data_IF_063367640512
#
_entry.id   IF_063367640512
#
_cell.length_a   1.000
_cell.length_b   1.000
_cell.length_c   1.000
_cell.angle_alpha   90.00
_cell.angle_beta   90.00
_cell.angle_gamma   90.00
#
_symmetry.space_group_name_H-M   'P 1'
#
loop_
_entity.id
_entity.type
_entity.pdbx_description
1 polymer ?
#
# COMPACT_ATOMS: atom_id res chain seq x y z
N UNK A 1 -3.38 4.75 -11.18
CA UNK A 1 -3.01 3.76 -10.57
C UNK A 1 -2.66 2.57 -11.16
N UNK A 2 -1.30 2.00 -11.71
CA UNK A 2 -1.26 0.64 -12.81
C UNK A 2 -1.05 -0.38 -11.20
N UNK A 3 -1.84 -1.59 -11.21
CA UNK A 3 -1.40 -2.66 -10.77
C UNK A 3 -0.57 -3.74 -11.40
N UNK A 4 0.63 -3.99 -10.97
CA UNK A 4 1.19 -5.23 -10.71
C UNK A 4 1.08 -6.03 -9.99
N UNK A 5 -0.21 -6.95 -9.94
CA UNK A 5 -0.56 -7.79 -8.99
C UNK A 5 -0.04 -9.44 -9.39
N UNK A 6 1.08 -9.17 -8.33
CA UNK A 6 1.70 -10.55 -8.14
C UNK A 6 0.27 -12.12 -7.66
N UNK A 7 -0.25 -12.10 -8.00
CA UNK A 7 -1.43 -13.03 -7.58
C UNK A 7 -0.84 -14.71 -8.24
N UNK A 8 -1.04 -16.06 -7.67
CA UNK A 8 -0.69 -16.91 -8.37
C UNK A 8 -1.04 -17.62 -9.60
N UNK A 9 -1.82 -16.45 -10.49
CA UNK A 9 -1.29 -16.53 -12.22
C UNK A 9 -0.07 -15.86 -12.62
N UNK A 10 0.30 -14.87 -12.07
CA UNK A 10 2.10 -14.37 -12.68
C UNK A 10 2.80 -14.36 -11.72
N UNK A 11 3.21 -15.50 -10.21
CA UNK A 11 4.30 -15.93 -9.24
C UNK A 11 3.25 -17.25 -8.56
N UNK A 12 3.23 -18.63 -9.98
CA UNK A 12 2.75 -19.79 -9.02
C UNK A 12 3.64 -19.94 -7.78
N UNK A 13 4.95 -19.76 -7.41
CA UNK A 13 5.72 -20.21 -6.79
C UNK A 13 5.46 -19.60 -5.80
N UNK A 14 4.28 -18.42 -5.27
CA UNK A 14 3.31 -17.86 -3.93
C UNK A 14 2.53 -19.35 -3.70
N UNK A 15 1.95 -20.24 -4.66
CA UNK A 15 0.67 -20.90 -4.07
C UNK A 15 1.80 -22.10 -3.02
N UNK A 16 0.41 -21.67 -1.59
CA UNK A 16 1.01 -22.47 -0.28
C UNK A 16 1.91 -21.28 0.62
N UNK A 17 2.42 -20.73 0.16
CA UNK A 17 3.46 -19.60 0.70
C UNK A 17 2.59 -18.71 2.04
N UNK A 18 1.61 -18.69 1.81
CA UNK A 18 0.56 -17.39 2.55
C UNK A 18 1.10 -15.87 2.17
N UNK A 19 1.49 -16.00 1.11
CA UNK A 19 1.93 -14.44 0.84
C UNK A 19 1.53 -14.26 -1.12
N UNK A 20 1.55 -12.76 -0.94
CA UNK A 20 1.16 -12.67 -2.30
C UNK A 20 1.99 -10.77 -2.57
N UNK A 21 2.23 -10.37 -3.34
CA UNK A 21 3.03 -9.24 -3.78
C UNK A 21 2.56 -8.52 -4.67
N UNK A 22 2.69 -7.62 -4.76
CA UNK A 22 2.07 -5.89 -5.92
C UNK A 22 3.20 -4.95 -5.78
N UNK A 23 3.51 -4.79 -6.96
CA UNK A 23 4.10 -3.18 -7.40
C UNK A 23 3.33 -2.01 -7.59
N UNK A 24 3.21 -0.87 -6.41
CA UNK A 24 2.36 -0.03 -6.94
C UNK A 24 3.13 1.20 -7.15
N UNK A 25 2.18 1.83 -8.37
CA UNK A 25 2.38 3.19 -8.71
C UNK A 25 1.77 4.40 -8.76
N UNK A 26 1.55 5.38 -8.20
CA UNK A 26 1.02 6.15 -7.85
C UNK A 26 1.50 7.95 -8.69
N UNK A 27 0.62 7.48 -9.95
CA UNK A 27 0.90 8.79 -10.77
C UNK A 27 1.14 10.27 -9.80
N UNK A 28 1.05 11.57 -10.36
CA UNK A 28 1.09 12.19 -9.51
C UNK A 28 -0.53 13.19 -9.33
N UNK A 29 -1.00 13.33 -7.93
CA UNK A 29 -1.87 13.84 -7.18
C UNK A 29 -3.18 12.51 -6.75
N UNK A 30 -2.44 11.32 -7.06
CA UNK A 30 -3.71 10.04 -7.31
C UNK A 30 -3.28 9.51 -6.03
N UNK A 31 -4.97 9.09 -5.63
CA UNK A 31 -5.20 8.24 -4.33
C UNK A 31 -5.16 6.85 -5.01
N UNK A 32 -5.04 6.06 -3.58
CA UNK A 32 -5.53 4.17 -3.65
C UNK A 32 -6.92 4.86 -2.28
N UNK A 33 -7.97 4.80 -3.09
CA UNK A 33 -8.73 5.41 -1.50
C UNK A 33 -8.89 4.16 -0.71
N UNK A 34 -10.31 4.62 0.15
CA UNK A 34 -9.80 3.91 1.77
C UNK A 34 -10.08 2.34 0.91
N UNK A 35 -10.05 1.55 1.35
CA UNK A 35 -9.79 0.07 1.55
C UNK A 35 -9.56 -0.46 2.38
N UNK A 36 -9.80 -1.85 2.63
CA UNK A 36 -9.19 -3.01 3.47
C UNK A 36 -8.91 -4.40 3.31
N UNK A 37 -7.88 -5.21 3.71
CA UNK A 37 -7.37 -6.22 3.40
C UNK A 37 -8.40 -7.54 4.40
N UNK A 38 -9.52 -7.93 4.32
CA UNK A 38 -10.35 -9.12 5.12
C UNK A 38 -9.48 -10.51 5.20
N UNK A 39 -8.41 -10.93 4.75
CA UNK A 39 -7.58 -12.13 5.39
C UNK A 39 -5.86 -11.75 5.51
N UNK A 40 -5.44 -10.59 5.18
CA UNK A 40 -4.31 -9.85 5.43
C UNK A 40 -3.56 -8.93 6.13
N UNK A 41 -2.54 -8.76 6.30
CA UNK A 41 -1.64 -7.76 6.68
C UNK A 41 -0.97 -6.81 5.65
N UNK A 42 -1.09 -5.70 5.13
CA UNK A 42 -0.58 -5.61 4.57
C UNK A 42 1.21 -4.58 4.97
N UNK A 43 1.66 -4.99 3.77
CA UNK A 43 3.13 -4.65 3.83
C UNK A 43 3.89 -3.27 2.82
N UNK A 44 4.13 -2.29 2.90
CA UNK A 44 4.38 -1.25 2.33
C UNK A 44 6.10 -0.88 2.59
N UNK A 45 6.92 -1.18 1.42
CA UNK A 45 8.48 -0.46 1.19
C UNK A 45 8.09 0.38 0.09
N UNK A 46 8.44 1.99 0.70
CA UNK A 46 8.36 3.19 -0.51
C UNK A 46 9.92 2.58 -0.95
N UNK A 47 9.79 2.85 -2.51
CA UNK A 47 11.00 2.73 -3.04
C UNK A 47 10.75 3.85 -4.03
N UNK A 48 10.47 4.84 -4.06
CA UNK A 48 10.44 5.89 -4.89
C UNK A 48 9.87 6.94 -3.98
N UNK A 49 10.21 8.11 -3.60
CA UNK A 49 9.62 9.94 -3.64
C UNK A 49 9.00 9.86 -2.42
N UNK A 50 8.09 10.32 -2.22
CA UNK A 50 7.37 10.41 -0.44
C UNK A 50 5.56 10.06 -0.81
N UNK A 51 5.14 9.36 0.25
CA UNK A 51 3.98 8.69 -0.21
C UNK A 51 3.51 9.22 1.12
N UNK A 52 2.04 9.80 1.51
CA UNK A 52 1.15 9.41 2.40
C UNK A 52 0.39 8.25 2.57
N UNK A 53 0.47 8.21 3.90
CA UNK A 53 -0.17 6.62 4.06
C UNK A 53 -0.96 6.90 5.25
N UNK A 54 -2.38 5.86 5.58
CA UNK A 54 -2.81 5.95 7.10
C UNK A 54 -4.22 4.72 6.87
N UNK A 55 -4.54 4.71 7.99
CA UNK A 55 -5.42 3.83 8.54
C UNK A 55 -6.19 4.02 9.84
N UNK A 56 -7.79 3.55 9.82
CA UNK A 56 -8.77 3.85 11.02
C UNK A 56 -8.43 2.53 11.84
N UNK A 57 -7.98 2.62 13.34
CA UNK A 57 -8.41 1.66 14.04
C UNK A 57 -10.02 1.18 14.51
N UNK A 58 -9.84 -0.24 15.67
CA UNK A 58 -11.41 -0.42 15.53
C UNK A 58 -12.18 0.71 16.93
N UNK A 59 -11.13 1.97 17.43
CA UNK A 59 -12.35 2.70 17.69
C UNK A 59 -12.32 4.26 17.27
N UNK A 60 -12.44 3.84 15.53
CA UNK A 60 -12.09 5.21 14.91
C UNK A 60 -11.01 6.18 14.57
N UNK A 61 -10.12 5.73 15.32
CA UNK A 61 -8.97 6.92 15.68
C UNK A 61 -7.57 6.27 14.24
N UNK A 62 -7.83 7.87 13.60
CA UNK A 62 -6.92 7.41 12.55
C UNK A 62 -5.19 8.51 12.74
N UNK A 63 -4.41 7.33 12.32
CA UNK A 63 -3.12 6.71 12.34
C UNK A 63 -2.57 7.32 10.46
N UNK A 64 -1.78 8.32 10.53
CA UNK A 64 -1.05 9.03 9.49
C UNK A 64 0.21 8.85 9.55
N UNK A 65 1.43 8.54 8.02
CA UNK A 65 2.46 8.87 8.31
C UNK A 65 3.04 9.40 6.79
N UNK A 66 3.94 10.38 6.58
CA UNK A 66 4.05 10.71 5.27
C UNK A 66 5.62 9.41 5.17
N UNK A 67 5.36 8.58 4.30
CA UNK A 67 7.14 7.61 4.31
C UNK A 67 7.55 8.66 3.07
N UNK A 68 8.94 8.19 3.24
CA UNK A 68 9.97 8.20 2.45
C UNK A 68 10.52 7.21 1.75
N UNK A 69 11.28 6.98 0.37
CA UNK A 69 12.06 6.25 0.21
C UNK A 69 13.13 5.45 0.84
N UNK A 70 12.69 3.97 1.25
CA UNK A 70 13.37 3.06 2.34
C UNK A 70 12.36 2.86 3.02
N UNK A 71 11.26 3.70 3.63
CA UNK A 71 10.89 3.54 4.61
C UNK A 71 9.84 2.29 4.45
N UNK A 72 8.97 1.85 5.52
CA UNK A 72 8.26 0.26 5.57
C UNK A 72 7.06 0.80 6.54
N UNK A 73 6.06 0.73 5.81
CA UNK A 73 4.93 1.09 7.05
C UNK A 73 4.11 -0.65 6.82
N UNK A 74 3.46 -0.90 8.01
CA UNK A 74 2.45 -1.96 8.35
C UNK A 74 1.10 -1.68 7.99
N UNK A 75 0.08 -2.18 7.50
CA UNK A 75 -1.47 -1.74 7.60
C UNK A 75 -1.98 -3.07 8.40
N UNK A 76 -2.85 -3.22 9.89
CA UNK A 76 -3.22 -4.07 10.27
C UNK A 76 -4.33 -4.85 9.73
N UNK A 77 -4.21 -6.38 9.18
CA UNK A 77 -5.24 -6.70 9.38
C UNK A 77 -6.95 -6.23 9.24
N UNK A 78 -7.56 -6.40 8.53
CA UNK A 78 -9.14 -5.79 8.46
C UNK A 78 -9.17 -4.71 8.49
N UNK A 79 -8.64 -3.78 9.07
CA UNK A 79 -8.13 -1.93 8.88
C UNK A 79 -8.27 -1.43 7.95
N UNK A 80 -9.44 -0.67 7.92
CA UNK A 80 -9.57 0.45 6.73
C UNK A 80 -8.39 1.75 6.43
N UNK A 81 -7.79 1.39 5.51
CA UNK A 81 -6.12 2.52 5.10
C UNK A 81 -6.43 2.75 3.58
N UNK A 82 -5.85 4.03 3.42
CA UNK A 82 -5.34 4.70 2.25
C UNK A 82 -3.88 4.84 2.26
N UNK A 83 -3.64 5.69 0.85
CA UNK A 83 -2.40 5.88 0.33
C UNK A 83 -2.68 6.97 -0.54
N UNK A 84 -2.07 8.16 -0.43
CA UNK A 84 -2.19 9.01 -1.36
C UNK A 84 -0.83 9.74 -1.42
N UNK A 85 -0.54 9.94 -2.91
CA UNK A 85 0.32 10.73 -3.38
C UNK A 85 0.11 12.27 -3.57
N UNK A 86 0.42 12.97 -2.78
CA UNK A 86 0.43 14.75 -2.46
C UNK A 86 1.16 15.37 -3.71
N UNK A 87 2.58 14.77 -4.09
CA UNK A 87 2.86 15.18 -5.06
C UNK A 87 2.55 15.64 -6.67
N UNK A 88 2.35 16.83 -6.96
CA UNK A 88 2.06 17.03 -8.42
C UNK A 88 2.68 16.88 -9.32
N UNK A 89 3.76 16.49 -9.13
CA UNK A 89 4.72 16.39 -10.26
C UNK A 89 5.34 15.13 -10.32
N UNK A 90 6.10 14.58 -9.26
CA UNK A 90 6.56 13.31 -9.35
C UNK A 90 5.59 12.09 -8.99
N UNK A 91 5.67 10.89 -9.63
CA UNK A 91 5.26 9.24 -9.00
C UNK A 91 5.57 8.95 -8.02
N UNK A 92 5.00 7.62 -7.17
CA UNK A 92 5.69 7.10 -6.32
C UNK A 92 5.47 5.76 -6.80
N UNK A 93 6.83 4.66 -6.17
CA UNK A 93 6.51 3.44 -6.56
C UNK A 93 6.77 3.07 -4.97
N UNK A 94 5.95 1.54 -5.03
CA UNK A 94 5.64 1.08 -3.09
C UNK A 94 5.81 -0.56 -4.00
#
# INVERSE_FOLDING_TARGET
MYYNKGYKAEFPVLDGQGVSLAVLQFPPGSVNPPHYHSRATGLFLLLEGVLEVGFVDTKGVLYTQRLKAGDIFLFPKGLQHYQYNFDIREKQLV
#
